data_IF_600635837031
#
_entry.id   IF_600635837031
#
_cell.length_a   1.000
_cell.length_b   1.000
_cell.length_c   1.000
_cell.angle_alpha   90.00
_cell.angle_beta   90.00
_cell.angle_gamma   90.00
#
_symmetry.space_group_name_H-M   'P 1'
#
loop_
_entity.id
_entity.type
_entity.pdbx_description
1 polymer ?
#
# COMPACT_ATOMS: atom_id res chain seq x y z
N UNK A 1 5.00 -10.43 10.83
CA UNK A 1 5.57 -9.66 10.59
C UNK A 1 7.15 -9.20 10.89
N UNK A 2 7.99 -8.79 10.01
CA UNK A 2 8.82 -7.98 10.46
C UNK A 2 9.63 -7.22 9.73
N UNK A 3 8.38 -6.25 9.93
CA UNK A 3 8.48 -4.30 10.15
C UNK A 3 8.91 -3.75 10.95
N UNK A 4 9.43 -2.68 10.83
CA UNK A 4 9.97 -1.73 11.45
C UNK A 4 9.20 -0.82 11.52
N UNK A 5 8.05 0.11 12.62
CA UNK A 5 7.75 1.78 12.70
C UNK A 5 8.49 2.36 13.11
N UNK A 6 8.91 3.59 12.44
CA UNK A 6 9.01 4.52 13.52
C UNK A 6 8.60 5.96 13.00
N UNK A 7 8.55 7.02 13.92
CA UNK A 7 7.98 8.44 13.55
C UNK A 7 8.93 8.90 13.14
N UNK A 8 8.45 9.22 11.80
CA UNK A 8 8.60 10.96 11.07
C UNK A 8 8.09 11.88 11.19
N UNK A 9 8.57 13.15 12.00
CA UNK A 9 7.93 14.44 12.13
C UNK A 9 8.14 15.27 11.24
N UNK A 10 8.83 15.55 10.09
CA UNK A 10 8.50 16.23 9.36
C UNK A 10 7.58 15.57 7.84
N UNK A 11 6.88 14.26 8.10
CA UNK A 11 6.23 13.82 7.00
C UNK A 11 4.53 14.70 7.18
N UNK A 12 3.75 14.36 6.35
CA UNK A 12 2.53 15.61 6.24
C UNK A 12 2.29 16.84 6.96
N UNK A 13 3.54 17.62 5.90
CA UNK A 13 3.76 18.93 6.26
C UNK A 13 4.20 20.02 7.46
N UNK A 14 4.83 18.93 8.46
CA UNK A 14 5.27 18.59 9.91
C UNK A 14 4.03 17.98 10.92
N UNK A 15 3.20 17.80 10.71
CA UNK A 15 2.38 17.12 11.78
C UNK A 15 2.94 15.54 11.96
N UNK A 16 3.57 15.27 11.13
CA UNK A 16 3.88 13.93 11.27
C UNK A 16 3.36 12.44 10.79
N UNK A 17 4.36 11.06 10.57
CA UNK A 17 3.55 10.07 10.36
C UNK A 17 4.22 9.13 10.92
N UNK A 18 4.04 7.70 10.56
CA UNK A 18 4.68 6.62 10.85
C UNK A 18 4.79 6.00 9.89
N UNK A 19 6.16 5.80 9.58
CA UNK A 19 6.61 5.06 8.21
C UNK A 19 7.54 3.79 8.65
N UNK A 20 7.48 3.30 7.24
CA UNK A 20 7.00 1.31 7.39
C UNK A 20 8.81 1.21 6.61
N UNK A 21 9.25 0.12 7.49
CA UNK A 21 10.59 0.09 6.88
C UNK A 21 10.54 -1.98 7.03
N UNK A 22 11.16 -2.30 5.94
CA UNK A 22 10.90 -3.89 5.40
C UNK A 22 12.03 -4.25 4.97
N UNK A 23 12.29 -5.65 4.73
CA UNK A 23 13.35 -5.55 3.39
C UNK A 23 13.25 -5.24 2.06
N UNK A 24 12.04 -4.84 1.56
CA UNK A 24 11.75 -4.35 0.62
C UNK A 24 11.94 -2.59 0.33
N UNK A 25 11.84 -2.20 1.53
CA UNK A 25 12.40 -0.54 2.00
C UNK A 25 14.11 -0.81 1.83
N UNK A 26 14.05 0.65 1.09
CA UNK A 26 15.70 0.97 0.86
C UNK A 26 15.95 0.79 2.45
N UNK A 27 17.50 0.80 3.17
CA UNK A 27 18.39 0.67 4.01
C UNK A 27 17.83 2.30 4.83
N UNK A 28 17.39 2.34 6.46
CA UNK A 28 17.74 3.49 6.67
C UNK A 28 18.06 3.46 7.89
N UNK A 29 19.06 4.11 8.57
CA UNK A 29 19.24 4.43 9.70
C UNK A 29 18.53 5.46 10.95
N UNK A 30 18.82 4.61 11.98
CA UNK A 30 17.87 4.77 12.96
C UNK A 30 18.70 5.52 14.24
N UNK A 31 18.93 6.96 14.03
CA UNK A 31 19.40 7.91 15.17
C UNK A 31 19.47 7.09 16.64
N UNK A 32 20.94 7.79 17.45
CA UNK A 32 20.65 7.30 19.05
C UNK A 32 20.15 7.63 19.24
N UNK A 33 19.43 7.46 20.24
CA UNK A 33 18.14 8.12 21.21
C UNK A 33 16.45 8.05 20.30
N UNK A 34 16.49 7.90 19.11
CA UNK A 34 15.06 7.73 18.19
C UNK A 34 14.70 6.29 18.60
N UNK A 35 13.15 6.36 18.91
CA UNK A 35 12.75 5.31 19.36
C UNK A 35 11.56 4.60 17.94
N UNK A 36 11.41 3.59 17.83
CA UNK A 36 10.92 2.95 16.66
C UNK A 36 9.96 1.84 17.24
N UNK A 37 8.96 0.86 16.68
CA UNK A 37 8.39 -0.37 17.05
C UNK A 37 8.57 -1.12 16.16
N UNK A 38 8.77 -2.55 16.70
CA UNK A 38 8.70 -3.43 15.80
C UNK A 38 7.33 -4.66 16.26
N UNK A 39 6.78 -5.41 15.25
CA UNK A 39 5.94 -6.28 15.78
C UNK A 39 6.48 -7.73 16.09
N UNK A 40 5.58 -8.10 17.10
CA UNK A 40 6.17 -9.07 17.75
C UNK A 40 5.07 -9.82 17.14
N UNK A 41 5.45 -11.42 17.13
CA UNK A 41 4.89 -12.28 16.33
C UNK A 41 3.88 -12.49 17.45
N UNK A 42 2.47 -13.21 17.28
CA UNK A 42 1.44 -13.01 17.90
C UNK A 42 0.89 -13.78 18.62
N UNK A 43 1.77 -14.88 18.98
CA UNK A 43 1.51 -16.50 19.54
C UNK A 43 2.10 -16.73 20.59
N UNK A 44 1.14 -16.36 21.88
CA UNK A 44 1.22 -16.45 23.20
C UNK A 44 2.07 -17.72 23.94
N UNK A 45 3.37 -17.46 24.31
CA UNK A 45 4.39 -18.13 24.39
C UNK A 45 5.52 -18.75 23.95
N UNK A 46 5.46 -17.87 22.42
CA UNK A 46 6.77 -17.43 22.01
C UNK A 46 7.95 -16.08 22.34
N UNK A 47 9.05 -16.89 22.95
CA UNK A 47 10.08 -15.43 23.29
C UNK A 47 10.66 -14.61 22.14
N UNK A 48 9.94 -13.45 22.13
CA UNK A 48 10.23 -12.15 21.26
C UNK A 48 11.56 -11.56 21.56
N UNK A 49 12.82 -11.94 20.73
CA UNK A 49 13.99 -11.35 21.27
C UNK A 49 14.31 -10.88 19.97
N UNK A 50 14.16 -9.08 19.92
CA UNK A 50 14.90 -8.78 18.99
C UNK A 50 16.77 -8.08 19.27
N UNK A 51 17.51 -8.62 18.67
CA UNK A 51 18.98 -8.46 18.56
C UNK A 51 19.68 -7.74 17.69
N UNK A 52 19.99 -6.15 18.19
CA UNK A 52 21.04 -5.63 17.30
C UNK A 52 22.35 -6.44 17.65
N UNK A 53 22.98 -6.62 15.89
CA UNK A 53 24.07 -7.15 16.19
C UNK A 53 25.31 -5.87 15.84
N UNK A 54 26.75 -6.09 16.05
CA UNK A 54 27.30 -5.33 15.60
C UNK A 54 27.20 -5.03 14.08
N UNK A 55 26.68 -5.38 12.88
CA UNK A 55 26.57 -5.19 11.92
C UNK A 55 26.21 -4.46 11.42
N UNK A 56 24.71 -4.01 12.62
CA UNK A 56 23.46 -3.35 11.95
C UNK A 56 23.85 -2.06 12.78
N UNK A 57 25.23 -1.17 13.06
CA UNK A 57 26.07 -0.52 13.81
C UNK A 57 26.73 0.06 12.56
N UNK A 58 26.65 1.25 12.10
CA UNK A 58 26.92 2.24 11.15
C UNK A 58 27.56 3.46 12.38
N UNK A 59 28.89 3.71 12.18
CA UNK A 59 29.32 5.00 12.67
C UNK A 59 29.71 5.64 11.28
N UNK A 60 29.77 5.68 10.53
CA UNK A 60 30.21 6.58 9.17
C UNK A 60 28.58 7.45 8.25
N UNK A 61 27.68 7.25 9.09
CA UNK A 61 26.56 7.44 8.23
C UNK A 61 26.16 9.33 9.03
N UNK A 62 26.08 10.28 8.05
CA UNK A 62 25.44 11.41 8.29
C UNK A 62 24.42 11.49 9.35
N UNK A 63 24.67 12.22 9.97
CA UNK A 63 23.96 12.26 11.45
C UNK A 63 22.53 12.59 11.16
N UNK A 64 21.76 13.04 9.94
CA UNK A 64 20.75 14.21 9.90
C UNK A 64 19.84 13.53 8.57
N UNK A 65 20.75 12.53 7.34
CA UNK A 65 19.77 11.63 6.70
C UNK A 65 19.65 10.05 6.98
N UNK A 66 18.54 9.84 6.95
CA UNK A 66 18.25 8.25 7.53
C UNK A 66 17.70 7.68 6.20
N UNK A 67 19.14 8.22 5.11
CA UNK A 67 18.74 7.71 4.17
C UNK A 67 20.05 6.90 3.81
N UNK A 68 20.39 6.10 3.46
CA UNK A 68 21.40 5.04 2.75
C UNK A 68 21.34 4.14 1.70
N UNK A 69 21.44 4.15 0.60
CA UNK A 69 22.01 3.51 -0.74
C UNK A 69 20.77 2.96 -1.39
N UNK A 70 20.99 3.25 -2.13
CA UNK A 70 20.21 2.73 -3.92
C UNK A 70 20.99 1.23 -3.90
N UNK A 71 19.78 -0.06 -3.49
CA UNK A 71 20.08 -1.08 -4.05
C UNK A 71 19.63 -0.87 -5.88
N UNK A 72 20.61 -0.71 -5.99
CA UNK A 72 20.68 -0.87 -7.74
C UNK A 72 20.63 -2.53 -7.70
N UNK A 73 18.93 -3.04 -7.50
CA UNK A 73 19.03 -4.38 -8.16
C UNK A 73 18.14 -4.29 -9.60
N UNK A 74 18.86 -5.33 -10.85
CA UNK A 74 18.47 -4.78 -12.03
C UNK A 74 17.20 -5.30 -12.37
N UNK A 75 16.35 -6.21 -11.28
CA UNK A 75 15.18 -6.70 -10.96
C UNK A 75 14.14 -6.23 -10.21
N UNK A 76 14.03 -4.89 -9.65
CA UNK A 76 13.48 -4.11 -9.14
C UNK A 76 12.65 -3.06 -9.66
N UNK A 77 11.23 -2.70 -9.59
CA UNK A 77 10.77 -1.72 -9.45
C UNK A 77 10.20 -1.07 -8.30
N UNK A 78 9.59 -0.05 -8.36
CA UNK A 78 9.52 0.84 -7.24
C UNK A 78 7.90 1.43 -7.62
N UNK A 79 6.87 1.65 -7.26
CA UNK A 79 5.97 2.70 -6.96
C UNK A 79 5.04 3.50 -6.04
N UNK A 80 5.00 4.25 -5.43
CA UNK A 80 4.60 5.22 -4.27
C UNK A 80 3.99 5.91 -4.82
N UNK A 81 2.65 5.32 -3.88
CA UNK A 81 1.08 6.54 -4.76
C UNK A 81 0.63 6.88 -3.54
N UNK A 82 0.40 8.02 -3.26
CA UNK A 82 0.05 9.54 -2.52
C UNK A 82 -1.62 9.57 -2.57
N UNK A 83 -2.00 9.98 -1.77
CA UNK A 83 -3.53 10.68 -0.97
C UNK A 83 -3.09 11.61 -0.68
N UNK A 84 -3.72 12.87 -1.12
CA UNK A 84 -3.53 14.19 -0.91
C UNK A 84 -5.23 14.76 -0.16
N UNK A 85 -5.26 15.41 0.42
CA UNK A 85 -6.61 16.19 1.07
C UNK A 85 -6.33 17.33 1.72
N UNK A 86 -6.58 18.37 1.49
CA UNK A 86 -5.93 19.61 1.88
C UNK A 86 -4.60 19.69 2.52
N UNK A 87 -4.20 19.38 3.98
CA UNK A 87 -2.83 19.62 3.93
C UNK A 87 -2.15 18.60 4.58
N UNK A 88 -3.15 17.50 4.59
CA UNK A 88 -2.83 15.81 4.49
C UNK A 88 -2.18 15.58 3.31
N UNK A 89 -1.12 14.41 3.50
CA UNK A 89 -0.79 13.39 2.73
C UNK A 89 0.03 12.73 3.16
N UNK A 90 -0.75 10.97 2.44
CA UNK A 90 -0.43 10.20 3.12
C UNK A 90 0.22 9.12 1.94
N UNK A 91 0.99 8.41 1.68
CA UNK A 91 1.52 7.56 0.76
C UNK A 91 1.76 5.83 1.09
N UNK A 92 1.30 5.05 0.48
CA UNK A 92 1.97 3.22 0.03
C UNK A 92 2.38 3.10 -0.34
N UNK A 93 3.38 2.09 0.01
CA UNK A 93 5.00 1.51 -1.28
C UNK A 93 4.47 0.45 -2.28
N UNK A 94 4.73 0.04 -3.34
CA UNK A 94 4.74 -1.19 -3.80
C UNK A 94 5.54 -1.19 -4.30
N UNK A 95 6.46 -2.02 -3.88
CA UNK A 95 8.09 -2.70 -4.45
C UNK A 95 7.81 -4.10 -5.72
N UNK A 96 8.33 -3.93 -6.73
CA UNK A 96 8.72 -5.33 -7.30
C UNK A 96 9.61 -5.82 -7.04
N UNK A 97 9.94 -7.07 -6.55
CA UNK A 97 10.88 -7.58 -6.21
C UNK A 97 10.73 -9.23 -6.35
N UNK A 98 11.65 -10.03 -6.63
CA UNK A 98 12.20 -11.67 -6.98
C UNK A 98 11.12 -12.13 -5.71
N UNK A 99 11.59 -11.29 -4.68
CA UNK A 99 10.81 -12.35 -3.46
C UNK A 99 9.42 -11.78 -3.57
N UNK A 100 9.12 -10.75 -3.89
CA UNK A 100 7.37 -10.85 -3.74
C UNK A 100 6.24 -11.85 -3.96
N UNK A 101 5.34 -11.75 -3.51
CA UNK A 101 4.04 -12.66 -4.29
C UNK A 101 2.90 -12.09 -3.95
N UNK A 102 2.12 -12.52 -4.17
CA UNK A 102 0.40 -11.93 -4.20
C UNK A 102 0.14 -11.90 -2.99
N UNK A 103 0.88 -12.81 -2.02
CA UNK A 103 0.95 -13.21 -0.63
C UNK A 103 1.08 -12.41 0.33
N UNK A 104 1.38 -12.88 2.02
CA UNK A 104 2.10 -12.07 2.95
C UNK A 104 3.64 -12.44 2.99
N UNK A 105 4.76 -11.62 2.40
CA UNK A 105 5.82 -11.96 2.62
C UNK A 105 6.38 -11.44 3.09
N UNK A 106 6.55 -12.63 4.65
CA UNK A 106 7.28 -12.07 5.87
C UNK A 106 9.00 -11.92 5.54
N UNK A 107 9.04 -10.28 6.24
CA UNK A 107 9.90 -9.47 6.25
C UNK A 107 10.21 -8.52 4.83
N UNK A 108 9.51 -8.14 3.80
CA UNK A 108 9.21 -7.79 3.06
C UNK A 108 7.81 -6.76 2.69
N UNK A 109 6.61 -7.18 3.44
CA UNK A 109 5.56 -6.81 3.59
C UNK A 109 5.67 -6.03 5.00
N UNK A 110 5.02 -4.58 5.26
CA UNK A 110 4.73 -4.00 6.03
C UNK A 110 3.20 -3.70 6.32
N UNK A 111 2.52 -4.03 7.44
CA UNK A 111 1.15 -3.84 7.72
C UNK A 111 1.18 -1.82 8.26
N UNK A 112 -0.27 -1.14 7.65
CA UNK A 112 0.12 0.06 7.86
C UNK A 112 -0.42 -0.07 9.58
N UNK A 113 0.02 1.27 10.06
CA UNK A 113 0.07 1.37 11.69
C UNK A 113 -0.18 2.68 11.55
N UNK A 114 -1.62 2.64 11.85
CA UNK A 114 -1.97 4.32 12.47
C UNK A 114 -2.71 4.39 13.12
N UNK A 115 -2.18 5.05 14.41
CA UNK A 115 -2.79 4.99 15.77
C UNK A 115 -3.36 6.87 15.82
N UNK A 116 -2.84 7.68 14.74
CA UNK A 116 -3.59 8.76 15.19
C UNK A 116 -4.31 9.53 14.11
N UNK A 117 -5.00 8.93 12.76
CA UNK A 117 -5.66 9.68 12.40
C UNK A 117 -6.26 7.84 11.56
N UNK A 118 -7.59 7.48 11.60
CA UNK A 118 -7.96 6.47 11.05
C UNK A 118 -8.92 6.75 9.75
N UNK A 119 -9.11 8.13 9.79
CA UNK A 119 -9.89 8.99 8.67
C UNK A 119 -9.78 9.27 7.48
N UNK A 120 -8.11 9.12 7.47
CA UNK A 120 -7.18 9.55 6.55
C UNK A 120 -6.39 9.12 6.05
N UNK A 121 -6.34 7.80 5.22
CA UNK A 121 -5.54 6.55 5.00
C UNK A 121 -5.75 6.12 3.49
N UNK A 122 -4.16 6.12 3.32
CA UNK A 122 -4.35 5.17 1.77
C UNK A 122 -3.48 3.96 1.93
N UNK A 123 -3.62 2.51 1.71
CA UNK A 123 -3.00 1.49 1.53
C UNK A 123 -3.67 0.34 0.46
N UNK A 124 -2.81 -0.83 0.35
CA UNK A 124 -2.90 -1.48 -0.56
C UNK A 124 -3.64 -3.00 0.09
N UNK A 125 -4.00 -4.02 -0.36
CA UNK A 125 -4.15 -5.40 0.22
C UNK A 125 -3.23 -6.73 -0.60
N UNK A 126 -2.79 -7.49 0.06
CA UNK A 126 -2.87 -8.52 -0.97
C UNK A 126 -3.80 -9.52 -1.11
N UNK A 127 -2.96 -9.64 -2.43
CA UNK A 127 -3.87 -9.78 -3.84
C UNK A 127 -4.03 -11.56 -3.97
N UNK A 128 -3.93 -12.03 -2.92
CA UNK A 128 -4.10 -14.33 -2.91
C UNK A 128 -5.71 -13.99 -2.03
N UNK A 129 -5.98 -15.36 -2.13
CA UNK A 129 -7.25 -15.78 -1.19
C UNK A 129 -7.36 -15.14 0.54
N UNK A 130 -5.82 -15.59 0.77
CA UNK A 130 -5.38 -15.31 2.11
C UNK A 130 -5.78 -13.88 2.78
N UNK A 131 -6.24 -12.54 1.89
CA UNK A 131 -6.36 -11.51 2.45
C UNK A 131 -7.23 -11.68 3.87
N UNK A 132 -7.09 -11.38 4.91
CA UNK A 132 -7.49 -11.33 5.95
C UNK A 132 -7.97 -9.96 6.63
N UNK A 133 -8.05 -9.18 5.69
CA UNK A 133 -8.66 -7.36 6.15
C UNK A 133 -7.27 -6.49 6.15
N UNK A 134 -6.36 -7.06 6.37
CA UNK A 134 -4.73 -6.36 7.09
C UNK A 134 -4.66 -5.10 6.22
N UNK A 135 -4.51 -3.99 6.08
CA UNK A 135 -3.95 -2.64 5.65
C UNK A 135 -2.52 -3.06 5.25
N UNK A 136 -2.02 -2.93 4.50
CA UNK A 136 -0.77 -2.68 3.86
C UNK A 136 -0.13 -1.42 3.32
N UNK A 137 1.13 -1.20 4.48
CA UNK A 137 1.53 0.11 3.59
C UNK A 137 2.81 0.05 3.18
N UNK A 138 3.15 -1.04 3.08
CA UNK A 138 4.72 -1.63 2.44
C UNK A 138 4.05 -3.06 1.59
N UNK A 139 3.80 -3.30 0.46
CA UNK A 139 3.68 -4.00 -0.49
C UNK A 139 4.47 -4.83 -1.27
N UNK A 140 4.88 -6.22 -1.21
CA UNK A 140 6.19 -6.54 -1.92
C UNK A 140 5.47 -7.30 -3.30
N UNK A 141 5.74 -6.92 -4.19
CA UNK A 141 5.13 -8.12 -5.06
C UNK A 141 5.89 -8.81 -6.08
N UNK A 142 5.60 -9.49 -7.02
CA UNK A 142 6.99 -10.24 -7.83
C UNK A 142 7.05 -9.36 -9.16
N UNK A 143 8.30 -9.48 -9.25
CA UNK A 143 8.49 -8.53 -10.34
C UNK A 143 8.44 -8.84 -11.47
N UNK A 144 8.41 -10.16 -12.33
CA UNK A 144 8.31 -10.83 -12.84
C UNK A 144 6.86 -10.73 -13.70
N UNK A 145 5.66 -10.16 -12.86
CA UNK A 145 4.27 -10.14 -12.97
C UNK A 145 3.90 -8.83 -13.13
N UNK A 146 4.77 -7.78 -13.03
CA UNK A 146 4.37 -6.18 -12.60
C UNK A 146 3.77 -6.08 -14.18
N UNK A 147 4.06 -6.28 -15.42
CA UNK A 147 3.39 -5.68 -16.52
C UNK A 147 1.92 -6.36 -16.74
N UNK A 148 1.43 -7.06 -15.68
CA UNK A 148 -0.34 -7.43 -16.00
C UNK A 148 -0.38 -7.55 -14.20
N UNK A 149 -0.82 -6.54 -13.50
CA UNK A 149 -0.82 -6.41 -12.25
C UNK A 149 -1.84 -5.44 -12.15
N UNK A 150 -2.97 -5.78 -11.37
CA UNK A 150 -4.29 -4.34 -10.79
C UNK A 150 -4.13 -5.41 -9.36
N UNK A 151 -3.86 -3.81 -8.93
CA UNK A 151 -3.69 -3.85 -7.07
C UNK A 151 -4.69 -3.05 -6.60
N UNK A 152 -5.60 -3.55 -5.49
CA UNK A 152 -6.43 -2.85 -5.17
C UNK A 152 -5.96 -1.91 -3.98
N UNK A 153 -6.34 -0.84 -3.79
CA UNK A 153 -6.00 0.56 -3.28
C UNK A 153 -6.94 1.27 -2.30
N UNK A 154 -7.28 0.88 -1.23
CA UNK A 154 -7.86 1.43 -0.06
C UNK A 154 -7.94 2.83 0.42
N UNK A 155 -8.78 3.64 0.30
CA UNK A 155 -8.65 5.14 0.89
C UNK A 155 -9.84 5.05 1.87
N UNK A 156 -9.26 5.67 2.92
CA UNK A 156 -10.45 6.30 3.85
C UNK A 156 -10.01 7.77 3.90
N UNK A 157 -10.77 8.73 3.81
CA UNK A 157 -11.16 10.12 3.35
C UNK A 157 -12.10 11.05 3.39
N UNK A 158 -12.13 12.17 3.85
CA UNK A 158 -13.15 12.87 3.84
C UNK A 158 -14.63 13.28 2.89
N UNK A 159 -15.63 13.35 3.19
CA UNK A 159 -16.75 13.78 2.14
C UNK A 159 -16.96 15.52 2.46
N UNK A 160 -17.07 16.02 1.02
CA UNK A 160 -17.31 17.16 0.66
C UNK A 160 -15.35 18.32 0.72
N UNK A 161 -14.50 17.26 0.40
CA UNK A 161 -13.37 17.35 0.28
C UNK A 161 -12.67 16.97 -0.87
N UNK A 162 -11.89 18.08 -1.59
CA UNK A 162 -11.13 17.37 -2.57
C UNK A 162 -10.05 16.79 -2.19
N UNK A 163 -9.83 15.52 -2.97
CA UNK A 163 -8.50 14.84 -2.71
C UNK A 163 -7.63 14.73 -3.72
N UNK A 164 -6.69 14.07 -3.86
CA UNK A 164 -5.44 13.85 -5.45
C UNK A 164 -4.97 12.73 -4.97
N UNK A 165 -4.83 11.63 -5.62
CA UNK A 165 -4.25 10.50 -5.97
C UNK A 165 -3.34 10.82 -6.86
N UNK A 166 -1.52 10.25 -6.87
CA UNK A 166 -0.90 10.63 -7.84
C UNK A 166 0.30 9.95 -7.63
N UNK A 167 1.69 9.75 -8.58
CA UNK A 167 2.73 9.15 -7.76
C UNK A 167 3.71 9.57 -7.52
N UNK A 168 4.57 9.71 -5.99
CA UNK A 168 5.47 10.50 -5.58
C UNK A 168 6.76 9.64 -6.16
N UNK A 169 6.93 8.49 -6.07
CA UNK A 169 8.26 7.62 -6.58
C UNK A 169 8.20 6.34 -7.76
N UNK A 170 8.55 6.34 -8.62
CA UNK A 170 8.76 5.70 -9.86
C UNK A 170 9.96 5.29 -10.02
N UNK A 171 10.57 3.67 -10.09
CA UNK A 171 11.37 3.64 -11.39
C UNK A 171 10.92 1.85 -11.53
N UNK A 172 10.29 1.93 -11.98
CA UNK A 172 9.15 0.83 -12.93
C UNK A 172 9.91 1.38 -14.55
N UNK A 173 9.63 0.19 -15.23
CA UNK A 173 9.89 0.21 -16.25
C UNK A 173 9.49 1.42 -17.44
N UNK A 174 9.83 2.14 -18.41
CA UNK A 174 9.43 3.09 -19.01
C UNK A 174 8.38 2.98 -19.94
N UNK A 175 7.79 1.88 -20.45
CA UNK A 175 7.27 1.25 -21.38
C UNK A 175 6.10 0.75 -20.52
N UNK A 176 6.02 1.01 -19.31
CA UNK A 176 5.31 0.42 -18.26
C UNK A 176 4.05 1.53 -17.80
N UNK A 177 2.27 1.27 -18.21
CA UNK A 177 1.79 2.19 -18.08
C UNK A 177 1.14 2.00 -17.02
N UNK A 178 0.24 2.97 -15.69
CA UNK A 178 0.34 2.76 -14.34
C UNK A 178 -1.30 3.78 -14.40
N UNK A 179 -2.14 3.06 -14.63
CA UNK A 179 -3.74 3.65 -14.30
C UNK A 179 -4.08 3.57 -13.01
N UNK A 180 -5.07 4.54 -12.99
CA UNK A 180 -6.10 4.30 -11.39
C UNK A 180 -7.19 4.38 -12.22
N UNK A 181 -7.96 3.26 -11.93
CA UNK A 181 -9.57 2.75 -12.31
C UNK A 181 -10.16 3.19 -11.04
N UNK A 182 -11.32 4.20 -10.94
CA UNK A 182 -12.66 4.68 -10.22
C UNK A 182 -13.24 3.77 -10.69
N UNK A 183 -13.57 2.50 -10.08
CA UNK A 183 -14.59 1.72 -10.87
C UNK A 183 -16.48 1.98 -10.07
N UNK A 184 -16.14 2.71 -9.14
CA UNK A 184 -17.81 3.45 -8.96
C UNK A 184 -18.12 4.32 -9.91
N UNK A 185 -17.08 5.26 -10.94
CA UNK A 185 -17.39 6.13 -11.67
C UNK A 185 -17.23 5.53 -12.82
N UNK A 186 -16.49 4.27 -13.18
CA UNK A 186 -16.14 3.55 -14.67
C UNK A 186 -15.27 4.79 -15.25
N UNK A 187 -14.27 5.30 -14.66
CA UNK A 187 -12.67 5.90 -15.26
C UNK A 187 -11.44 5.44 -14.60
N UNK A 188 -10.97 5.47 -16.23
CA UNK A 188 -9.35 4.98 -15.90
C UNK A 188 -8.42 6.40 -15.82
N UNK A 189 -7.63 6.80 -15.02
CA UNK A 189 -6.98 7.82 -15.34
C UNK A 189 -5.00 7.39 -15.12
N UNK A 190 -4.71 7.87 -16.40
CA UNK A 190 -3.35 7.61 -16.62
C UNK A 190 -2.17 8.31 -15.09
N UNK A 191 -1.74 7.76 -14.74
CA UNK A 191 -1.12 8.64 -13.71
C UNK A 191 0.38 8.88 -13.90
N UNK A 192 0.68 8.68 -15.34
CA UNK A 192 1.92 8.88 -15.65
C UNK A 192 1.65 10.32 -16.52
N UNK A 193 0.63 10.83 -16.58
CA UNK A 193 0.31 11.82 -17.53
C UNK A 193 -0.80 12.79 -16.45
N UNK A 194 -1.09 12.65 -15.55
CA UNK A 194 -1.98 13.44 -14.37
C UNK A 194 -2.49 12.93 -13.35
N UNK A 195 -2.57 14.02 -12.12
CA UNK A 195 -3.00 13.23 -10.48
C UNK A 195 -4.67 12.90 -11.22
N UNK A 196 -5.21 11.99 -10.72
CA UNK A 196 -6.52 11.51 -10.42
C UNK A 196 -7.07 12.49 -8.92
N UNK A 197 -7.99 13.62 -9.82
CA UNK A 197 -8.45 14.54 -8.23
C UNK A 197 -9.92 14.03 -8.44
N UNK A 198 -10.70 14.16 -7.22
CA UNK A 198 -12.11 13.97 -7.19
C UNK A 198 -12.49 14.80 -5.67
N UNK A 199 -13.87 14.82 -5.62
CA UNK A 199 -14.47 15.42 -4.38
C UNK A 199 -15.55 14.44 -3.81
N UNK A 200 -15.23 13.56 -2.81
CA UNK A 200 -16.29 12.58 -2.53
C UNK A 200 -17.62 13.14 -2.11
N UNK A 201 -18.58 12.55 -2.27
CA UNK A 201 -19.94 13.00 -1.31
C UNK A 201 -20.12 12.83 -0.02
N UNK A 202 -19.54 11.48 0.13
CA UNK A 202 -19.67 11.27 1.37
C UNK A 202 -18.11 10.60 1.85
N UNK A 203 -17.72 10.56 2.92
CA UNK A 203 -16.61 9.97 3.49
C UNK A 203 -16.18 8.43 2.65
N UNK A 204 -15.19 8.14 2.52
CA UNK A 204 -14.73 7.52 2.01
C UNK A 204 -14.19 6.01 2.75
N UNK A 205 -14.34 5.01 2.82
CA UNK A 205 -13.64 3.94 3.69
C UNK A 205 -13.64 2.57 3.00
N UNK A 206 -12.10 2.28 3.29
CA UNK A 206 -12.09 0.33 2.48
C UNK A 206 -11.50 0.58 1.62
N UNK A 207 -11.62 -0.76 0.83
CA UNK A 207 -11.30 -1.03 -0.73
C UNK A 207 -12.34 -0.79 -1.62
N UNK A 208 -11.75 -1.51 -3.05
CA UNK A 208 -12.71 -2.13 -3.93
C UNK A 208 -13.47 -1.16 -4.71
N UNK A 209 -13.17 0.24 -4.71
CA UNK A 209 -13.41 1.26 -5.83
C UNK A 209 -11.88 1.39 -6.47
N UNK A 210 -11.16 1.59 -5.55
CA UNK A 210 -9.66 1.96 -6.11
C UNK A 210 -8.67 1.25 -6.71
N UNK A 211 -8.06 1.37 -7.68
CA UNK A 211 -7.42 0.13 -8.48
C UNK A 211 -6.64 0.49 -9.25
N UNK A 212 -5.14 0.13 -8.98
CA UNK A 212 -3.86 0.14 -10.14
C UNK A 212 -3.54 -0.88 -10.90
N UNK A 213 -3.59 -0.37 -12.12
CA UNK A 213 -3.62 -1.38 -13.16
C UNK A 213 -2.33 -1.09 -13.54
N UNK A 214 -1.25 -1.57 -13.54
CA UNK A 214 0.14 -1.70 -14.70
C UNK A 214 0.06 -2.41 -16.04
N UNK A 215 0.47 -1.86 -16.99
CA UNK A 215 0.31 -2.73 -17.99
C UNK A 215 0.99 -1.91 -19.27
N UNK A 216 1.47 -2.98 -20.22
CA UNK A 216 2.13 -2.68 -21.46
C UNK A 216 0.84 -1.80 -22.13
N UNK A 217 -0.14 -2.18 -22.84
CA UNK A 217 -1.37 -1.55 -23.04
C UNK A 217 -1.32 -0.54 -22.75
N UNK A 218 -2.37 0.20 -23.58
CA UNK A 218 -3.39 1.37 -22.98
C UNK A 218 -4.29 1.14 -22.77
N UNK A 219 -4.90 1.81 -21.61
CA UNK A 219 -6.15 1.48 -21.13
C UNK A 219 -7.01 2.72 -21.18
N UNK A 220 -8.28 2.87 -21.57
CA UNK A 220 -9.57 3.71 -21.68
C UNK A 220 -10.42 3.34 -20.59
N UNK A 221 -11.16 4.63 -20.38
CA UNK A 221 -12.94 4.08 -20.20
C UNK A 221 -13.45 2.70 -19.62
N UNK A 222 -13.06 2.52 -21.54
CA UNK A 222 -13.89 1.27 -21.83
C UNK A 222 -13.03 0.02 -21.24
N UNK A 223 -11.90 0.18 -21.19
CA UNK A 223 -11.21 -0.93 -20.13
C UNK A 223 -11.66 -1.28 -18.65
N UNK A 224 -12.16 -0.43 -17.82
CA UNK A 224 -12.70 -0.91 -16.38
C UNK A 224 -12.68 -2.21 -16.16
N UNK A 225 -12.41 -2.88 -15.29
CA UNK A 225 -12.70 -3.81 -15.12
C UNK A 225 -13.88 -3.66 -14.32
N UNK A 226 -14.75 -4.57 -14.90
CA UNK A 226 -15.96 -5.11 -13.77
C UNK A 226 -15.64 -6.26 -13.13
N UNK A 227 -14.48 -7.18 -13.51
CA UNK A 227 -14.70 -8.31 -12.77
C UNK A 227 -14.09 -8.45 -11.59
N UNK A 228 -13.24 -7.89 -11.10
CA UNK A 228 -12.57 -7.86 -9.96
C UNK A 228 -14.18 -7.96 -8.71
N UNK A 229 -14.44 -8.58 -7.98
CA UNK A 229 -15.07 -9.25 -6.63
C UNK A 229 -14.04 -9.43 -5.14
N UNK A 230 -14.11 -8.43 -4.52
CA UNK A 230 -13.32 -8.92 -3.55
C UNK A 230 -14.22 -8.90 -2.15
N UNK A 231 -14.19 -10.49 -2.08
CA UNK A 231 -14.65 -10.80 -0.64
C UNK A 231 -13.88 -11.16 0.59
N UNK A 232 -13.71 -10.62 1.76
CA UNK A 232 -12.90 -10.17 2.79
C UNK A 232 -13.88 -10.19 4.32
N UNK A 233 -13.01 -10.73 5.23
CA UNK A 233 -13.65 -10.68 6.49
C UNK A 233 -12.67 -9.51 7.42
N UNK A 234 -13.01 -8.51 7.99
CA UNK A 234 -12.21 -7.70 9.41
C UNK A 234 -11.62 -8.61 9.58
N UNK A 235 -10.62 -8.48 10.93
CA UNK A 235 -10.68 -8.79 12.28
C UNK A 235 -11.12 -8.35 12.90
N UNK A 236 -12.43 -9.38 13.95
CA UNK A 236 -13.30 -9.04 14.93
C UNK A 236 -14.63 -8.37 14.44
N UNK A 237 -14.82 -8.54 12.80
CA UNK A 237 -15.77 -8.11 12.12
C UNK A 237 -16.94 -9.34 12.28
N UNK A 238 -18.08 -8.77 12.48
CA UNK A 238 -19.33 -10.19 12.36
C UNK A 238 -19.96 -10.34 10.97
N UNK A 239 -19.45 -9.25 10.01
CA UNK A 239 -19.89 -9.37 8.61
C UNK A 239 -18.55 -9.61 7.77
N UNK A 240 -19.40 -9.81 6.26
CA UNK A 240 -18.11 -10.43 5.43
C UNK A 240 -18.12 -8.82 4.47
N UNK A 241 -17.18 -7.80 4.05
CA UNK A 241 -17.76 -6.99 3.04
C UNK A 241 -17.53 -7.57 1.65
N UNK A 242 -18.34 -7.58 0.58
CA UNK A 242 -17.80 -7.87 -0.73
C UNK A 242 -18.37 -6.72 -1.30
N UNK A 243 -17.03 -5.98 -1.84
CA UNK A 243 -16.69 -4.79 -2.75
C UNK A 243 -16.75 -5.28 -4.22
N UNK A 244 -16.81 -4.09 -4.75
CA UNK A 244 -16.95 -4.52 -6.35
C UNK A 244 -18.15 -5.08 -7.04
N UNK A 245 -19.41 -5.25 -6.26
CA UNK A 245 -20.79 -5.53 -7.03
C UNK A 245 -21.01 -4.51 -7.62
N UNK A 246 -20.94 -3.13 -7.47
CA UNK A 246 -21.35 -1.96 -8.24
C UNK A 246 -20.86 -2.10 -9.88
N UNK A 247 -19.92 -2.66 -9.61
CA UNK A 247 -19.45 -2.42 -11.47
C UNK A 247 -19.94 -4.05 -11.99
N UNK A 248 -20.65 -4.62 -11.66
CA UNK A 248 -20.79 -5.93 -11.98
C UNK A 248 -22.38 -5.69 -12.95
N UNK A 249 -22.68 -5.79 -14.42
CA UNK A 249 -23.40 -5.69 -14.85
C UNK A 249 -24.71 -6.73 -15.11
N UNK A 250 -24.00 -8.15 -14.65
CA UNK A 250 -24.47 -9.26 -14.74
C UNK A 250 -24.89 -9.56 -13.34
N UNK A 251 -26.46 -10.19 -13.32
CA UNK A 251 -26.61 -10.73 -11.88
C UNK A 251 -25.46 -11.50 -11.10
N UNK A 252 -25.38 -11.55 -10.24
CA UNK A 252 -24.15 -11.89 -9.20
C UNK A 252 -24.97 -12.79 -8.24
N UNK A 253 -24.28 -13.95 -8.26
CA UNK A 253 -24.63 -14.85 -7.10
C UNK A 253 -23.33 -15.14 -6.06
N UNK A 254 -23.91 -14.70 -5.01
CA UNK A 254 -22.89 -15.19 -3.63
C UNK A 254 -23.14 -16.04 -2.73
N UNK A 255 -22.77 -17.22 -2.61
CA UNK A 255 -22.50 -18.44 -1.67
C UNK A 255 -22.25 -18.38 -0.54
N UNK A 256 -22.62 -18.54 0.82
CA UNK A 256 -21.36 -18.40 2.01
C UNK A 256 -21.27 -20.32 2.20
N UNK A 257 -20.41 -20.77 2.69
CA UNK A 257 -20.54 -22.10 2.93
C UNK A 257 -19.26 -22.19 4.75
N UNK A 258 -20.23 -22.74 5.22
CA UNK A 258 -19.57 -23.03 6.70
C UNK A 258 -18.36 -24.09 6.47
N UNK A 259 -17.64 -23.57 6.74
CA UNK A 259 -16.27 -24.93 6.80
C UNK A 259 -16.13 -25.49 7.85
#
# INVERSE_FOLDING_TARGET
>A
HQAIWYWDGAANSGTGAYSTITNATATKYVAPGQAFMVGAKGDTGDSNTFTFTAAMQNSSGSGDDFYAGDIMDEDRGELFITLQQQNKIKETEIYFIDEGSDGIDSSYDGALIDLADSTFQIFSRILNEEDNGTKISVNALSYSEMWDKVIPIGINALGGEEMTIGISHRTTPADLNIYLEDAQQATMTNLLESDFVYTPTSDLSGVGRFFIHMTADTMSTEDVSTSMLNAYKEIDASFITIEGLATQTNETNVSLYNI
#
